data_IF_352116996567
#
_entry.id   IF_352116996567
#
_cell.length_a   1.000
_cell.length_b   1.000
_cell.length_c   1.000
_cell.angle_alpha   90.00
_cell.angle_beta   90.00
_cell.angle_gamma   90.00
#
_symmetry.space_group_name_H-M   'P 1'
#
loop_
_entity.id
_entity.type
_entity.pdbx_description
1 polymer ?
#
# COMPACT_ATOMS: atom_id res chain seq x y z
N UNK A 1 -4.14 -25.13 36.60
CA UNK A 1 -4.10 -25.92 35.58
C UNK A 1 -4.49 -25.35 33.81
N UNK A 2 -5.54 -25.04 34.01
CA UNK A 2 -6.93 -24.47 32.58
C UNK A 2 -6.40 -22.80 32.74
N UNK A 3 -5.99 -21.96 33.10
CA UNK A 3 -5.09 -20.84 32.72
C UNK A 3 -3.95 -20.47 31.96
N UNK A 4 -2.81 -21.65 32.61
CA UNK A 4 -1.99 -22.16 32.24
C UNK A 4 -1.66 -22.65 30.80
N UNK A 5 -2.92 -23.76 30.23
CA UNK A 5 -3.17 -23.89 28.95
C UNK A 5 -3.63 -22.93 27.83
N UNK A 6 -4.66 -22.22 28.91
CA UNK A 6 -5.39 -20.94 27.67
C UNK A 6 -4.14 -19.99 27.30
N UNK A 7 -2.90 -19.69 28.72
CA UNK A 7 -1.65 -18.52 28.07
C UNK A 7 -1.23 -19.60 26.82
N UNK A 8 -0.78 -20.72 26.79
CA UNK A 8 0.26 -21.03 26.26
C UNK A 8 -0.48 -21.41 24.67
N UNK A 9 -1.82 -21.62 24.48
CA UNK A 9 -2.73 -21.97 23.71
C UNK A 9 -3.00 -20.41 22.83
N UNK A 10 -2.30 -19.29 23.50
CA UNK A 10 -3.49 -17.78 23.36
C UNK A 10 -1.85 -17.32 22.43
N UNK A 11 -0.45 -17.74 23.49
CA UNK A 11 0.63 -17.13 22.44
C UNK A 11 0.88 -18.29 21.70
N UNK A 12 0.60 -19.34 21.30
CA UNK A 12 1.01 -20.33 20.24
C UNK A 12 -0.13 -19.47 18.71
N UNK A 13 -1.23 -19.02 19.02
CA UNK A 13 -1.85 -18.60 18.35
C UNK A 13 -1.55 -17.02 17.65
N UNK A 14 -0.73 -16.12 18.73
CA UNK A 14 -0.55 -14.72 18.47
C UNK A 14 1.18 -15.08 17.47
N UNK A 15 1.55 -16.14 17.91
CA UNK A 15 2.34 -16.53 17.31
C UNK A 15 2.41 -16.75 15.45
N UNK A 16 1.81 -17.81 15.17
CA UNK A 16 1.05 -17.82 13.93
C UNK A 16 0.46 -16.61 13.29
N UNK A 17 -0.28 -15.93 14.02
CA UNK A 17 -1.05 -14.52 13.51
C UNK A 17 0.47 -13.54 12.83
N UNK A 18 1.53 -13.50 13.81
CA UNK A 18 3.08 -12.78 13.39
C UNK A 18 2.97 -13.28 12.11
N UNK A 19 3.47 -14.94 12.31
CA UNK A 19 3.93 -15.18 11.27
C UNK A 19 3.04 -15.38 9.69
N UNK A 20 1.65 -15.51 9.76
CA UNK A 20 0.87 -15.48 8.50
C UNK A 20 0.99 -13.83 7.91
N UNK A 21 0.82 -12.64 9.04
CA UNK A 21 1.40 -11.48 8.92
C UNK A 21 2.46 -10.82 8.28
N UNK A 22 3.73 -11.37 8.28
CA UNK A 22 4.74 -10.98 8.11
C UNK A 22 5.02 -11.55 6.17
N UNK A 23 4.29 -13.02 6.07
CA UNK A 23 4.18 -13.64 4.71
C UNK A 23 4.17 -12.87 3.51
N UNK A 24 4.14 -12.68 2.74
CA UNK A 24 3.84 -11.97 1.32
C UNK A 24 3.15 -12.81 0.46
N UNK A 25 2.01 -12.58 -0.01
CA UNK A 25 0.94 -13.58 -0.88
C UNK A 25 1.71 -12.38 -2.06
N UNK A 26 2.05 -13.27 -2.92
CA UNK A 26 2.96 -13.23 -3.98
C UNK A 26 1.62 -12.98 -5.60
N UNK A 27 1.58 -12.05 -6.57
CA UNK A 27 0.48 -11.72 -7.39
C UNK A 27 1.33 -11.98 -8.42
N UNK A 28 0.51 -12.12 -9.60
CA UNK A 28 0.88 -11.71 -11.50
C UNK A 28 1.28 -10.18 -11.53
N UNK A 29 0.80 -9.49 -10.75
CA UNK A 29 0.91 -7.63 -11.04
C UNK A 29 2.50 -7.47 -10.30
N UNK A 30 3.11 -8.41 -8.98
CA UNK A 30 4.14 -8.20 -8.34
C UNK A 30 5.55 -8.63 -9.36
N UNK A 31 5.38 -9.29 -10.51
CA UNK A 31 6.45 -9.47 -11.83
C UNK A 31 6.39 -8.07 -12.78
N UNK A 32 5.43 -6.93 -13.17
CA UNK A 32 5.49 -5.82 -13.50
C UNK A 32 6.26 -4.99 -12.74
N UNK A 33 5.81 -4.80 -10.96
CA UNK A 33 6.83 -4.55 -10.18
C UNK A 33 7.49 -3.91 -10.31
N UNK A 34 8.16 -5.41 -9.93
CA UNK A 34 9.56 -5.83 -9.81
C UNK A 34 10.62 -5.33 -10.82
N UNK A 35 9.66 -5.31 -12.60
CA UNK A 35 10.30 -5.03 -13.80
C UNK A 35 10.33 -3.38 -13.46
N UNK A 36 9.28 -2.71 -13.22
CA UNK A 36 9.58 -1.22 -13.03
C UNK A 36 10.49 -0.83 -12.07
N UNK A 37 10.75 -1.45 -11.07
CA UNK A 37 11.36 -0.75 -9.98
C UNK A 37 13.06 -1.21 -10.35
N UNK A 38 13.41 -2.48 -11.21
CA UNK A 38 14.42 -3.03 -11.62
C UNK A 38 15.01 -1.30 -12.87
N UNK A 39 13.73 -1.31 -13.58
CA UNK A 39 14.08 -0.17 -14.58
C UNK A 39 14.53 1.34 -14.11
N UNK A 40 14.00 1.78 -13.05
CA UNK A 40 14.16 2.91 -11.83
C UNK A 40 15.83 2.40 -11.42
N UNK A 41 15.84 1.40 -10.81
CA UNK A 41 17.71 1.04 -10.72
C UNK A 41 18.34 1.18 -11.73
N UNK A 42 18.23 0.92 -12.93
CA UNK A 42 19.01 0.73 -14.13
C UNK A 42 19.55 2.40 -14.34
N UNK A 43 17.74 2.75 -14.70
CA UNK A 43 18.08 4.34 -15.00
C UNK A 43 19.16 5.43 -13.79
N UNK A 44 18.69 4.96 -12.76
CA UNK A 44 20.20 5.10 -11.56
C UNK A 44 21.13 5.14 -12.16
N UNK A 45 21.96 4.25 -12.34
CA UNK A 45 23.31 3.59 -12.81
C UNK A 45 23.63 4.21 -14.76
N UNK A 46 22.23 4.47 -15.84
CA UNK A 46 22.32 5.26 -16.63
C UNK A 46 22.88 6.66 -16.41
N UNK A 47 22.29 7.30 -15.24
CA UNK A 47 22.33 8.42 -15.18
C UNK A 47 23.60 9.16 -14.59
N UNK A 48 24.30 8.13 -13.63
CA UNK A 48 25.89 8.21 -13.78
C UNK A 48 26.47 8.04 -14.67
N UNK A 49 26.50 7.31 -15.18
CA UNK A 49 27.04 7.69 -16.68
C UNK A 49 27.04 8.46 -17.37
N UNK A 50 26.00 9.71 -17.60
CA UNK A 50 25.60 10.75 -18.66
C UNK A 50 25.00 10.25 -19.24
N UNK A 51 23.94 9.20 -19.92
CA UNK A 51 23.13 8.75 -20.93
C UNK A 51 21.91 8.32 -20.04
N UNK A 52 21.57 8.24 -18.91
CA UNK A 52 19.97 8.16 -18.43
C UNK A 52 18.89 8.79 -18.89
N UNK A 53 18.09 8.08 -18.53
CA UNK A 53 16.49 8.87 -19.16
C UNK A 53 16.07 10.01 -18.57
N UNK A 54 15.11 10.83 -18.53
CA UNK A 54 14.62 11.69 -17.87
C UNK A 54 13.66 11.66 -17.03
N UNK A 55 13.19 10.26 -17.48
CA UNK A 55 12.06 9.68 -16.34
C UNK A 55 12.41 8.61 -15.57
N UNK A 56 12.46 9.71 -13.95
CA UNK A 56 12.62 9.00 -12.48
C UNK A 56 11.81 9.47 -11.71
N UNK A 57 10.69 9.31 -12.00
CA UNK A 57 9.72 8.96 -11.24
C UNK A 57 8.81 8.09 -11.53
N UNK A 58 8.58 7.03 -10.37
CA UNK A 58 7.37 6.04 -10.39
C UNK A 58 6.34 6.34 -9.69
N UNK A 59 4.61 6.66 -9.94
CA UNK A 59 4.03 6.29 -10.01
C UNK A 59 3.29 4.97 -9.58
N UNK A 60 2.72 4.51 -8.55
CA UNK A 60 1.76 3.57 -8.18
C UNK A 60 0.68 4.05 -7.38
N UNK A 61 -0.75 3.61 -8.36
CA UNK A 61 -1.98 4.40 -7.99
C UNK A 61 -2.89 3.23 -8.12
N UNK A 62 -3.71 3.18 -7.12
CA UNK A 62 -4.56 2.31 -6.43
C UNK A 62 -5.89 2.64 -5.23
N UNK A 63 -6.57 1.85 -5.34
CA UNK A 63 -7.73 2.10 -4.25
C UNK A 63 -6.68 1.91 -2.71
N UNK A 64 -7.09 2.34 -1.76
CA UNK A 64 -6.95 2.01 -0.61
C UNK A 64 -7.39 0.28 -0.09
N UNK A 65 -6.12 -0.09 0.19
CA UNK A 65 -6.22 -1.76 0.52
C UNK A 65 -5.74 -2.56 -0.39
N UNK A 66 -5.68 -2.13 -1.68
CA UNK A 66 -5.20 -2.57 -3.03
C UNK A 66 -3.54 -3.24 -2.57
N UNK A 67 -2.92 -3.23 -1.14
CA UNK A 67 -1.21 -3.81 -1.41
C UNK A 67 -0.43 -3.31 -2.04
N UNK A 68 -0.32 -2.07 -2.16
CA UNK A 68 0.51 -1.19 -2.73
C UNK A 68 1.99 -0.97 -1.74
N UNK A 69 1.48 -0.39 -0.63
CA UNK A 69 2.66 -0.17 0.56
C UNK A 69 3.29 -2.18 0.81
N UNK A 70 2.43 -2.54 0.80
CA UNK A 70 3.20 -4.15 1.25
C UNK A 70 3.49 -4.47 0.03
N UNK A 71 3.51 -4.68 -1.26
CA UNK A 71 3.76 -4.80 -2.60
C UNK A 71 5.48 -4.24 -2.37
N UNK A 72 5.45 -2.80 -2.57
CA UNK A 72 6.65 -1.79 -2.69
C UNK A 72 7.55 -2.20 -1.42
N UNK A 73 6.85 -2.22 0.22
CA UNK A 73 8.24 -3.15 1.33
C UNK A 73 8.69 -4.27 0.65
N UNK A 74 8.11 -5.00 0.77
CA UNK A 74 8.05 -6.81 -0.12
C UNK A 74 9.20 -6.69 -1.25
N UNK A 75 9.26 -5.69 -2.10
CA UNK A 75 10.23 -5.22 -3.19
C UNK A 75 11.53 -4.83 -3.00
N UNK A 76 10.91 -3.78 -2.19
CA UNK A 76 12.15 -2.69 -1.46
C UNK A 76 13.29 -3.53 -0.60
N UNK A 77 12.69 -4.70 0.50
CA UNK A 77 13.99 -5.67 1.24
C UNK A 77 14.08 -6.48 0.12
N UNK A 78 14.12 -6.76 -0.94
CA UNK A 78 14.66 -7.99 -1.80
C UNK A 78 15.68 -7.39 -2.79
N UNK A 79 15.79 -5.90 -3.06
CA UNK A 79 16.27 -5.55 -4.19
C UNK A 79 17.58 -4.91 -3.39
N UNK A 80 18.53 -5.43 -3.58
CA UNK A 80 20.26 -5.11 -3.09
C UNK A 80 20.50 -3.36 -3.31
N UNK A 81 19.92 -2.89 -4.41
CA UNK A 81 19.94 -1.29 -4.45
C UNK A 81 19.31 -0.40 -3.42
N UNK A 82 18.65 -0.61 -3.13
CA UNK A 82 17.67 -0.01 -1.87
C UNK A 82 17.94 -0.49 -0.28
N UNK A 83 18.63 -1.40 -0.54
CA UNK A 83 19.63 -2.03 1.14
C UNK A 83 20.21 -0.70 1.50
N UNK A 84 20.62 -0.51 2.92
CA UNK A 84 21.92 0.08 3.39
C UNK A 84 23.02 -0.79 3.10
N UNK A 85 24.22 -0.07 2.73
CA UNK A 85 25.51 -0.46 2.91
C UNK A 85 26.70 0.62 3.31
N UNK A 86 27.87 -0.27 3.52
CA UNK A 86 28.85 0.32 4.67
C UNK A 86 29.86 1.33 2.99
N UNK A 87 30.09 2.38 3.51
CA UNK A 87 31.01 3.18 2.59
C UNK A 87 32.70 3.06 3.20
N UNK A 88 33.55 3.38 2.54
CA UNK A 88 35.06 2.92 2.84
C UNK A 88 35.10 3.57 4.12
N UNK A 89 34.47 4.87 4.88
CA UNK A 89 34.24 5.26 6.06
C UNK A 89 33.91 4.19 7.04
N UNK A 90 33.12 3.14 6.78
CA UNK A 90 32.47 2.46 7.78
C UNK A 90 31.43 3.19 8.42
N UNK A 91 30.68 3.94 7.64
CA UNK A 91 29.21 4.52 7.76
C UNK A 91 28.20 3.82 7.01
N UNK A 92 26.57 3.75 7.68
CA UNK A 92 25.60 3.36 7.07
C UNK A 92 25.15 4.14 5.90
N UNK A 93 25.35 3.89 4.78
CA UNK A 93 24.90 4.70 3.80
C UNK A 93 23.17 4.23 3.43
N UNK A 94 22.25 4.75 3.18
CA UNK A 94 20.75 4.38 3.35
C UNK A 94 20.50 5.03 1.85
N UNK A 95 20.42 4.17 0.72
CA UNK A 95 20.06 4.85 -0.63
C UNK A 95 18.94 5.10 -0.82
N UNK A 96 17.78 4.35 0.21
CA UNK A 96 15.99 5.01 0.26
C UNK A 96 15.49 5.53 1.37
N UNK A 97 15.15 6.08 1.09
CA UNK A 97 14.46 7.46 2.45
C UNK A 97 12.97 7.02 2.04
N UNK A 98 12.43 5.79 2.52
CA UNK A 98 10.70 6.13 2.25
C UNK A 98 10.20 6.96 3.58
N UNK A 99 9.00 7.95 3.42
CA UNK A 99 8.14 8.61 4.32
C UNK A 99 7.05 8.39 3.97
N UNK A 100 5.49 8.69 4.77
CA UNK A 100 4.71 9.18 4.73
C UNK A 100 4.28 10.45 4.19
N UNK A 101 3.43 10.86 3.56
CA UNK A 101 2.98 12.26 3.43
C UNK A 101 1.91 12.80 4.67
N UNK A 102 2.59 13.63 5.39
CA UNK A 102 2.28 14.63 6.07
C UNK A 102 0.64 14.82 6.15
N UNK A 103 -0.19 14.74 7.22
CA UNK A 103 -1.35 15.50 7.19
C UNK A 103 -1.93 16.63 8.38
N UNK A 104 -2.20 17.50 7.49
CA UNK A 104 -2.58 18.02 6.13
C UNK A 104 -1.39 18.14 5.97
N UNK A 105 -1.08 18.59 4.42
CA UNK A 105 0.39 18.26 3.41
C UNK A 105 0.54 19.63 2.85
N UNK A 106 1.25 20.79 3.25
CA UNK A 106 1.50 21.87 2.29
C UNK A 106 2.79 21.44 1.66
N UNK A 107 3.47 22.53 0.67
CA UNK A 107 4.69 21.66 0.01
C UNK A 107 6.25 21.99 1.17
N UNK A 108 6.04 22.92 2.10
CA UNK A 108 6.47 23.52 2.76
C UNK A 108 6.57 21.82 3.78
N UNK A 109 5.60 21.71 4.28
CA UNK A 109 5.07 20.32 4.96
C UNK A 109 5.86 19.13 4.57
N UNK A 110 5.63 19.04 3.11
CA UNK A 110 6.48 17.90 2.87
C UNK A 110 7.80 17.94 2.40
N UNK A 111 8.43 19.05 2.68
CA UNK A 111 10.29 19.21 2.84
C UNK A 111 10.37 18.96 4.07
N UNK A 112 10.02 19.43 4.97
CA UNK A 112 9.87 19.28 6.26
C UNK A 112 10.05 17.58 6.34
N UNK A 113 8.97 17.14 6.91
CA UNK A 113 8.86 15.84 6.79
C UNK A 113 9.98 15.08 6.14
N UNK A 114 10.59 15.55 5.00
CA UNK A 114 11.71 14.93 3.95
C UNK A 114 13.20 15.03 5.64
N UNK A 115 13.21 16.10 5.74
CA UNK A 115 14.09 16.33 6.59
C UNK A 115 14.40 16.32 7.67
N UNK A 116 13.07 15.94 8.68
CA UNK A 116 12.77 15.24 9.95
C UNK A 116 13.33 13.91 9.67
N UNK A 117 12.76 13.34 8.57
CA UNK A 117 13.24 11.40 8.34
C UNK A 117 14.26 11.20 8.41
N UNK A 118 15.58 12.03 7.91
CA UNK A 118 17.11 12.42 7.93
C UNK A 118 17.67 12.78 9.16
N UNK A 119 16.83 13.33 10.16
CA UNK A 119 17.04 13.56 11.27
C UNK A 119 18.18 15.22 11.29
N UNK A 120 17.37 15.84 9.88
CA UNK A 120 17.77 17.17 9.93
C UNK A 120 16.91 18.31 10.32
N UNK A 121 17.49 19.03 11.24
CA UNK A 121 16.34 19.93 12.15
C UNK A 121 15.88 21.11 11.24
N UNK A 122 14.93 21.65 10.95
CA UNK A 122 14.04 22.53 9.72
C UNK A 122 14.01 23.56 11.02
N UNK A 123 14.88 24.82 10.59
CA UNK A 123 14.26 26.50 11.63
C UNK A 123 13.23 26.88 10.65
N UNK A 124 12.17 27.33 11.98
CA UNK A 124 10.64 27.66 11.68
C UNK A 124 10.58 28.58 10.68
N UNK A 125 11.64 29.45 10.84
CA UNK A 125 11.60 30.79 9.75
C UNK A 125 12.10 30.48 8.23
N UNK A 126 12.87 29.10 7.87
CA UNK A 126 13.20 28.73 6.72
C UNK A 126 11.78 29.34 5.60
N UNK A 127 12.24 30.18 4.23
CA UNK A 127 11.03 29.89 3.17
C UNK A 127 11.45 28.65 2.65
N UNK A 128 9.98 28.44 1.86
CA UNK A 128 10.20 26.98 1.55
C UNK A 128 11.27 26.69 0.39
N UNK A 129 11.65 28.15 -0.81
CA UNK A 129 12.99 27.76 -1.47
C UNK A 129 13.98 27.15 -0.68
N UNK A 130 14.19 27.63 0.37
CA UNK A 130 15.44 27.36 1.67
C UNK A 130 15.35 25.91 1.74
N UNK A 131 13.99 25.37 2.32
CA UNK A 131 13.89 23.91 2.62
C UNK A 131 14.09 22.79 1.44
N UNK A 132 13.59 23.17 0.38
CA UNK A 132 14.10 22.34 -0.97
C UNK A 132 15.24 22.62 -1.52
N UNK A 133 16.32 23.71 -1.36
CA UNK A 133 17.55 23.67 -1.32
C UNK A 133 18.37 22.84 -0.29
N UNK A 134 17.68 22.92 1.24
CA UNK A 134 18.19 22.15 1.78
C UNK A 134 17.77 20.61 2.12
N UNK A 135 16.85 20.50 1.09
CA UNK A 135 16.59 18.54 1.12
C UNK A 135 17.54 18.14 -0.22
N UNK A 136 17.54 19.23 -1.22
CA UNK A 136 18.50 18.66 -2.43
C UNK A 136 19.70 18.25 -2.09
N UNK A 137 20.44 19.40 -1.18
CA UNK A 137 21.64 19.04 -0.88
C UNK A 137 22.07 18.16 0.25
N UNK A 138 21.07 17.72 1.55
CA UNK A 138 20.76 16.66 2.33
C UNK A 138 20.81 15.49 1.90
N UNK A 139 19.77 15.03 0.72
CA UNK A 139 19.81 13.40 -0.09
C UNK A 139 21.13 13.64 -0.65
N UNK A 140 21.76 14.55 -1.04
CA UNK A 140 22.94 14.18 -2.35
C UNK A 140 24.10 13.68 -1.18
N UNK A 141 24.39 14.42 0.07
CA UNK A 141 25.13 14.10 1.07
C UNK A 141 25.29 12.65 1.90
N UNK A 142 23.93 12.55 2.22
CA UNK A 142 23.77 11.06 3.00
C UNK A 142 23.46 9.66 1.46
N UNK A 143 23.65 9.95 0.52
CA UNK A 143 23.81 9.69 -0.90
C UNK A 143 22.29 8.81 -0.86
N UNK A 144 21.19 9.47 -0.29
CA UNK A 144 19.98 9.38 -0.57
C UNK A 144 20.22 9.20 -2.12
N UNK A 145 19.47 7.96 -2.82
CA UNK A 145 18.99 8.24 -4.31
C UNK A 145 17.80 7.74 -4.75
N UNK A 146 16.96 7.07 -3.87
CA UNK A 146 15.79 6.52 -3.89
C UNK A 146 14.75 7.51 -2.93
N UNK A 147 13.56 8.40 -3.54
CA UNK A 147 12.84 8.73 -2.05
C UNK A 147 11.34 8.20 -2.39
N UNK A 148 11.22 7.52 -1.06
CA UNK A 148 9.69 6.84 -1.80
C UNK A 148 8.96 7.49 -0.72
N UNK A 149 7.16 8.07 -1.25
CA UNK A 149 6.53 8.57 -0.61
C UNK A 149 5.05 8.03 -0.81
N UNK A 150 4.99 7.83 0.62
CA UNK A 150 3.73 6.93 0.64
C UNK A 150 2.24 8.04 0.68
N UNK A 151 1.23 7.08 0.67
CA UNK A 151 -0.14 8.09 0.95
C UNK A 151 0.07 9.57 0.05
N UNK A 152 0.60 9.62 -0.94
CA UNK A 152 0.98 10.68 -1.91
C UNK A 152 -0.23 12.11 -2.20
N UNK A 153 -1.24 10.91 -2.20
CA UNK A 153 -2.40 11.97 -2.60
C UNK A 153 -2.72 13.27 -1.11
N UNK A 154 -2.27 13.56 0.09
CA UNK A 154 -2.38 14.15 0.94
C UNK A 154 -1.58 15.15 0.40
N UNK A 155 -0.54 14.85 -0.67
CA UNK A 155 0.50 16.16 -1.08
C UNK A 155 -0.98 17.04 -1.90
N UNK A 156 -1.85 16.57 -2.44
CA UNK A 156 -2.88 17.26 -2.88
C UNK A 156 -4.45 17.85 -2.44
N UNK A 157 -4.43 17.11 -0.45
CA UNK A 157 -5.61 18.21 -0.33
C UNK A 157 -5.97 19.10 0.26
N UNK A 158 -6.77 19.63 -0.08
CA UNK A 158 -6.65 21.20 0.33
C UNK A 158 -6.07 22.39 -0.23
N UNK A 159 -5.34 21.44 -1.84
CA UNK A 159 -4.02 22.68 -2.52
C UNK A 159 -5.26 23.20 -3.62
N UNK A 160 -4.82 24.55 -3.12
CA UNK A 160 -5.27 25.40 -4.25
C UNK A 160 -4.74 25.05 -5.79
N UNK A 161 -5.23 24.96 -7.34
CA UNK A 161 -5.10 25.15 -8.56
C UNK A 161 -3.48 25.61 -8.32
N UNK A 162 -2.96 26.64 -7.85
CA UNK A 162 -1.86 27.55 -8.17
C UNK A 162 -0.96 26.53 -6.89
N UNK A 163 -1.53 25.88 -6.21
CA UNK A 163 -0.15 25.42 -4.63
C UNK A 163 -0.28 23.76 -5.59
N UNK A 164 -0.59 22.90 -6.25
CA UNK A 164 -0.62 22.07 -7.24
C UNK A 164 0.51 22.69 -8.14
N UNK A 165 0.34 22.93 -8.57
CA UNK A 165 1.39 23.86 -9.58
C UNK A 165 2.63 24.17 -9.23
N UNK A 166 2.98 24.68 -8.39
CA UNK A 166 4.25 24.48 -7.18
C UNK A 166 4.69 23.87 -6.59
N UNK A 167 3.55 22.62 -6.28
CA UNK A 167 3.84 21.56 -5.99
C UNK A 167 4.63 20.70 -6.85
N UNK A 168 4.40 20.55 -8.35
CA UNK A 168 4.33 20.06 -9.85
C UNK A 168 6.03 20.55 -9.83
N UNK A 169 6.13 21.93 -9.81
CA UNK A 169 7.87 22.19 -10.15
C UNK A 169 8.72 21.80 -8.82
N UNK A 170 8.13 21.37 -7.81
CA UNK A 170 9.24 20.97 -6.61
C UNK A 170 9.31 19.48 -7.18
N UNK A 171 8.54 18.79 -7.50
CA UNK A 171 8.73 17.46 -7.64
C UNK A 171 9.78 17.30 -8.82
N UNK A 172 9.22 18.36 -9.93
CA UNK A 172 10.42 18.11 -11.16
C UNK A 172 11.62 18.83 -10.74
N UNK A 173 11.78 19.47 -9.81
CA UNK A 173 12.64 20.25 -9.17
C UNK A 173 13.63 18.76 -8.51
N UNK A 174 13.08 18.44 -7.53
CA UNK A 174 13.59 17.27 -6.88
C UNK A 174 14.55 16.23 -7.78
N UNK A 175 13.91 15.91 -8.98
CA UNK A 175 14.27 15.05 -9.81
C UNK A 175 15.59 15.66 -10.85
N UNK A 176 15.81 16.89 -10.68
CA UNK A 176 16.94 17.62 -11.18
C UNK A 176 17.93 17.91 -10.49
N UNK A 177 18.24 17.51 -9.52
CA UNK A 177 19.56 17.85 -8.88
C UNK A 177 21.07 17.74 -9.73
N UNK A 178 21.99 18.54 -9.53
CA UNK A 178 22.88 18.26 -10.64
C UNK A 178 23.56 17.29 -9.72
N UNK A 179 24.30 16.73 -10.64
CA UNK A 179 25.08 16.08 -10.49
C UNK A 179 24.71 14.65 -9.33
N UNK A 180 23.29 14.20 -9.22
CA UNK A 180 23.04 13.62 -8.27
C UNK A 180 21.70 12.68 -9.13
N UNK A 181 21.36 11.14 -9.15
CA UNK A 181 20.60 10.91 -10.25
C UNK A 181 19.21 10.22 -8.93
N UNK A 182 18.79 11.49 -8.18
CA UNK A 182 17.51 11.68 -7.57
C UNK A 182 16.55 10.43 -8.54
N UNK A 183 16.04 9.74 -8.17
CA UNK A 183 15.04 8.56 -8.48
C UNK A 183 13.17 9.31 -7.00
N UNK A 184 12.24 9.26 -7.78
CA UNK A 184 11.45 9.51 -6.83
C UNK A 184 10.47 8.21 -7.37
N UNK A 185 9.40 7.52 -5.88
CA UNK A 185 8.10 6.64 -6.09
C UNK A 185 7.32 7.11 -5.00
N UNK A 186 5.96 7.19 -5.86
CA UNK A 186 4.90 7.87 -5.09
C UNK A 186 4.15 6.92 -5.10
N UNK A 187 3.45 6.38 -4.09
CA UNK A 187 2.67 5.42 -3.56
C UNK A 187 1.15 6.01 -3.34
N UNK A 188 -0.13 5.69 -3.58
CA UNK A 188 -1.13 6.73 -2.96
C UNK A 188 -2.55 6.05 -3.58
N UNK A 189 -3.41 6.88 -3.21
CA UNK A 189 -5.25 6.94 -3.85
C UNK A 189 -5.06 7.38 -6.28
N UNK A 190 -6.44 7.21 -5.90
CA UNK A 190 -6.71 7.64 -7.76
C UNK A 190 -6.14 8.96 -7.87
N UNK A 191 -6.60 9.58 -6.71
CA UNK A 191 -6.27 11.20 -6.72
C UNK A 191 -4.90 11.77 -7.29
N UNK A 192 -4.22 10.69 -6.59
CA UNK A 192 -2.74 11.21 -7.22
C UNK A 192 -1.93 11.62 -8.17
N UNK A 193 -3.29 10.82 -9.51
CA UNK A 193 -3.08 11.37 -10.72
C UNK A 193 -3.22 12.16 -11.31
N UNK A 194 -4.00 13.44 -10.09
CA UNK A 194 -3.85 14.45 -10.95
C UNK A 194 -2.59 15.57 -11.05
N UNK A 195 -1.84 15.08 -10.27
CA UNK A 195 -0.18 15.76 -10.41
C UNK A 195 0.34 15.37 -11.69
N UNK A 196 -0.13 14.00 -12.56
CA UNK A 196 0.53 13.91 -13.84
C UNK A 196 -0.68 14.78 -14.97
N UNK A 197 -1.83 14.47 -14.64
CA UNK A 197 -3.05 15.44 -15.60
C UNK A 197 -2.92 16.61 -15.55
N UNK A 198 -2.72 17.65 -14.74
CA UNK A 198 -2.25 18.71 -14.75
C UNK A 198 -0.85 19.46 -15.48
N UNK A 199 -0.02 18.46 -15.53
CA UNK A 199 1.51 18.61 -15.92
C UNK A 199 1.96 17.45 -16.85
N UNK A 200 2.46 18.45 -18.25
CA UNK A 200 2.62 16.86 -18.93
C UNK A 200 4.55 16.58 -18.68
N UNK A 201 4.70 17.95 -18.40
CA UNK A 201 6.34 17.64 -18.29
C UNK A 201 6.64 16.59 -17.22
N UNK A 202 6.04 16.60 -16.19
CA UNK A 202 5.82 15.63 -14.98
C UNK A 202 5.36 14.10 -15.44
N UNK A 203 4.50 14.17 -16.28
CA UNK A 203 3.98 12.74 -17.03
C UNK A 203 5.24 12.40 -17.85
N UNK A 204 5.51 12.90 -18.42
CA UNK A 204 6.79 12.39 -19.23
C UNK A 204 7.98 12.10 -18.68
N UNK A 205 8.22 12.43 -17.78
CA UNK A 205 9.14 12.27 -16.72
C UNK A 205 8.80 10.71 -15.46
N UNK A 206 7.65 10.63 -15.96
CA UNK A 206 7.05 9.83 -14.70
C UNK A 206 6.53 8.31 -15.63
N UNK A 207 6.61 7.31 -15.06
CA UNK A 207 5.88 6.15 -15.61
C UNK A 207 4.84 5.67 -13.96
N UNK A 208 3.90 4.99 -14.69
CA UNK A 208 3.04 4.90 -13.85
C UNK A 208 2.43 3.18 -13.96
N UNK A 209 2.43 2.82 -13.12
CA UNK A 209 1.57 1.39 -12.16
C UNK A 209 0.29 1.66 -11.44
N UNK A 210 -1.11 1.10 -12.43
CA UNK A 210 -1.99 1.32 -11.44
C UNK A 210 -2.15 -0.74 -10.79
N UNK A 211 -2.78 -0.24 -9.60
CA UNK A 211 -3.18 -1.62 -8.88
C UNK A 211 -4.99 -1.29 -9.04
N UNK A 212 -5.30 -2.22 -10.22
CA UNK A 212 -6.31 -2.31 -10.20
C UNK A 212 -7.04 -3.66 -9.95
N UNK A 213 -8.39 -3.12 -9.40
CA UNK A 213 -9.21 -3.93 -7.98
C UNK A 213 -8.92 -5.43 -9.18
N UNK A 214 -9.56 -6.43 -8.59
CA UNK A 214 -9.41 -8.03 -8.82
C UNK A 214 -10.99 -7.80 -9.54
N UNK A 215 -11.62 -8.64 -10.81
CA UNK A 215 -12.76 -8.62 -11.00
C UNK A 215 -13.16 -9.51 -11.79
N UNK A 216 -13.95 -10.80 -11.72
CA UNK A 216 -14.46 -12.00 -12.06
C UNK A 216 -15.16 -11.90 -13.35
N UNK A 217 -15.35 -12.74 -14.02
CA UNK A 217 -14.34 -14.09 -13.92
C UNK A 217 -12.79 -14.19 -14.14
N UNK A 218 -12.43 -12.62 -14.76
CA UNK A 218 -11.20 -12.27 -15.43
C UNK A 218 -9.53 -12.72 -14.44
N UNK A 219 -10.51 -12.60 -13.07
CA UNK A 219 -9.15 -13.08 -11.89
C UNK A 219 -9.79 -13.97 -10.97
N UNK A 220 -10.55 -15.21 -10.95
CA UNK A 220 -10.73 -16.05 -10.38
C UNK A 220 -9.94 -16.77 -10.10
N UNK A 221 -9.12 -16.75 -11.00
CA UNK A 221 -7.48 -18.01 -10.52
C UNK A 221 -6.94 -17.31 -9.26
N UNK A 222 -6.57 -15.93 -9.41
CA UNK A 222 -5.45 -15.30 -8.35
C UNK A 222 -6.55 -15.66 -7.37
N UNK A 223 -8.08 -15.13 -7.30
CA UNK A 223 -8.65 -15.12 -5.98
C UNK A 223 -8.62 -16.39 -5.24
N UNK A 224 -9.02 -17.51 -6.04
CA UNK A 224 -8.85 -19.06 -5.40
C UNK A 224 -7.87 -19.09 -4.92
N UNK A 225 -6.32 -18.51 -5.52
CA UNK A 225 -4.96 -19.24 -5.45
C UNK A 225 -4.36 -18.20 -4.01
N UNK A 226 -4.81 -16.96 -3.60
CA UNK A 226 -4.87 -16.44 -2.60
C UNK A 226 -5.79 -17.44 -1.35
N UNK A 227 -6.56 -17.42 -1.45
CA UNK A 227 -7.71 -18.21 -0.96
C UNK A 227 -6.90 -19.84 -0.28
N UNK A 228 -6.56 -20.22 -1.59
CA UNK A 228 -5.75 -21.65 -1.12
C UNK A 228 -4.45 -21.27 -0.30
N UNK A 229 -3.55 -20.46 -0.73
CA UNK A 229 -2.28 -20.27 -0.23
C UNK A 229 -1.88 -19.69 1.32
N UNK A 230 -3.75 -19.24 1.70
CA UNK A 230 -3.38 -18.43 3.11
C UNK A 230 -3.81 -19.49 4.27
N UNK A 231 -5.34 -20.11 3.37
CA UNK A 231 -5.60 -21.05 4.49
C UNK A 231 -5.23 -22.51 4.52
N UNK A 232 -4.79 -23.55 3.68
CA UNK A 232 -4.09 -24.79 3.35
C UNK A 232 -2.38 -24.14 3.43
N UNK A 233 -2.03 -23.37 2.74
CA UNK A 233 -0.89 -23.28 2.74
C UNK A 233 0.14 -22.54 4.01
N UNK A 234 -0.80 -21.17 4.16
CA UNK A 234 0.35 -19.98 5.66
C UNK A 234 -0.74 -20.96 7.13
N UNK A 235 -2.05 -21.08 6.72
CA UNK A 235 -2.65 -21.44 8.35
C UNK A 235 -2.71 -22.96 8.94
N UNK A 236 -2.24 -23.81 7.87
CA UNK A 236 -2.58 -25.27 7.90
C UNK A 236 -3.97 -25.58 8.11
N UNK A 237 -4.96 -24.86 7.78
CA UNK A 237 -6.50 -25.56 7.44
C UNK A 237 -6.86 -26.21 6.56
N UNK A 238 -8.40 -26.47 6.71
CA UNK A 238 -8.88 -27.03 5.74
C UNK A 238 -10.11 -26.19 5.02
N UNK A 239 -10.07 -26.22 3.17
CA UNK A 239 -11.17 -25.47 3.29
C UNK A 239 -12.56 -26.56 2.73
N UNK A 240 -13.91 -25.60 2.92
CA UNK A 240 -14.94 -26.62 2.15
C UNK A 240 -14.57 -26.29 0.97
N UNK A 241 -15.44 -27.06 0.08
CA UNK A 241 -16.39 -27.22 -1.30
C UNK A 241 -16.77 -26.18 -1.47
N UNK A 242 -17.62 -25.61 -0.55
CA UNK A 242 -18.43 -24.24 -0.83
C UNK A 242 -17.85 -23.07 -1.50
N UNK A 243 -16.36 -23.36 -0.36
CA UNK A 243 -15.47 -21.92 -0.67
C UNK A 243 -14.62 -21.96 -2.09
N UNK A 244 -14.82 -23.28 -3.08
CA UNK A 244 -14.00 -23.27 -4.07
C UNK A 244 -15.23 -23.11 -5.14
N UNK A 245 -16.53 -22.80 -4.75
CA UNK A 245 -17.07 -22.23 -5.87
C UNK A 245 -17.01 -21.00 -6.15
N UNK A 246 -17.73 -20.33 -7.46
CA UNK A 246 -17.65 -19.10 -8.53
C UNK A 246 -18.68 -17.94 -7.76
N UNK A 247 -19.58 -18.98 -6.94
CA UNK A 247 -20.10 -18.26 -6.30
C UNK A 247 -20.00 -17.74 -4.96
N UNK A 248 -19.35 -17.98 -4.46
CA UNK A 248 -18.23 -17.63 -3.33
C UNK A 248 -17.10 -17.01 -3.50
N UNK A 249 -16.03 -17.15 -4.15
CA UNK A 249 -15.53 -16.60 -5.07
C UNK A 249 -15.20 -15.07 -4.98
N UNK A 250 -17.01 -15.09 -6.41
CA UNK A 250 -17.75 -13.46 -6.37
C UNK A 250 -17.99 -12.86 -5.01
N UNK A 251 -18.58 -13.23 -3.90
CA UNK A 251 -18.96 -12.86 -2.73
C UNK A 251 -17.39 -12.38 -2.21
N UNK A 252 -16.42 -13.23 -1.84
CA UNK A 252 -14.91 -12.52 -1.27
C UNK A 252 -14.49 -11.29 -2.52
N UNK A 253 -14.18 -11.13 -3.33
CA UNK A 253 -14.65 -10.27 -4.56
C UNK A 253 -15.15 -8.76 -4.22
N UNK A 254 -16.24 -9.18 -4.18
CA UNK A 254 -17.29 -7.92 -4.28
C UNK A 254 -17.27 -7.65 -2.13
N UNK A 255 -17.29 -8.16 -1.50
CA UNK A 255 -17.07 -7.64 -0.17
C UNK A 255 -15.76 -6.95 0.56
N UNK A 256 -14.80 -7.67 -1.11
CA UNK A 256 -13.90 -6.48 -0.39
C UNK A 256 -13.40 -5.46 -1.29
N UNK A 257 -14.71 -5.13 -2.50
CA UNK A 257 -14.38 -4.17 -3.69
C UNK A 257 -13.13 -4.24 -4.79
N UNK A 258 -13.23 -6.02 -4.54
CA UNK A 258 -12.27 -6.50 -5.71
C UNK A 258 -10.41 -5.98 -4.85
N UNK A 259 -10.25 -5.57 -3.62
CA UNK A 259 -8.83 -4.71 -3.51
C UNK A 259 -7.97 -5.88 -2.83
N UNK A 260 -7.29 -6.51 -3.40
CA UNK A 260 -6.13 -7.77 -3.11
C UNK A 260 -5.87 -7.64 -1.62
N UNK A 261 -5.65 -6.53 -1.19
CA UNK A 261 -5.17 -6.47 0.10
C UNK A 261 -6.37 -6.68 1.19
N UNK A 262 -7.07 -6.28 1.04
CA UNK A 262 -8.46 -6.09 1.43
C UNK A 262 -9.17 -8.29 1.59
N UNK A 263 -8.69 -8.70 0.41
CA UNK A 263 -9.17 -10.37 0.01
C UNK A 263 -8.17 -11.11 1.49
N UNK A 264 -6.89 -10.38 0.96
CA UNK A 264 -6.20 -11.50 1.82
C UNK A 264 -6.31 -11.39 3.21
N UNK A 265 -6.46 -10.08 3.97
CA UNK A 265 -6.96 -9.25 4.92
C UNK A 265 -8.30 -10.80 5.76
N UNK A 266 -9.37 -10.57 4.65
CA UNK A 266 -10.41 -11.20 4.61
C UNK A 266 -9.86 -12.27 5.17
N UNK A 267 -9.36 -13.47 4.54
CA UNK A 267 -9.13 -14.86 4.17
C UNK A 267 -8.63 -14.85 5.96
N UNK A 268 -7.48 -13.98 6.06
CA UNK A 268 -6.98 -13.98 7.12
C UNK A 268 -7.57 -14.16 8.54
N UNK A 269 -8.28 -13.16 8.39
CA UNK A 269 -9.30 -12.73 9.56
C UNK A 269 -10.02 -14.34 9.47
N UNK A 270 -10.94 -14.69 8.71
CA UNK A 270 -11.68 -15.84 8.64
C UNK A 270 -10.96 -17.45 9.53
N UNK A 271 -9.82 -16.98 8.94
CA UNK A 271 -8.88 -18.62 9.51
C UNK A 271 -8.28 -18.31 10.90
N UNK A 272 -8.17 -16.79 11.28
CA UNK A 272 -7.94 -16.49 12.85
C UNK A 272 -8.75 -16.51 13.91
N UNK A 273 -10.39 -16.75 13.46
CA UNK A 273 -11.41 -16.88 13.88
C UNK A 273 -11.88 -18.45 13.97
N UNK A 274 -11.30 -19.41 13.15
CA UNK A 274 -11.82 -20.80 12.70
C UNK A 274 -10.79 -21.16 14.05
N UNK A 275 -9.49 -20.88 14.03
CA UNK A 275 -8.15 -21.19 14.95
C UNK A 275 -8.19 -20.78 15.94
N UNK A 276 -9.03 -19.38 16.61
CA UNK A 276 -9.46 -19.43 17.89
C UNK A 276 -10.76 -19.87 18.54
N UNK A 277 -11.61 -20.84 17.82
CA UNK A 277 -12.36 -21.64 18.03
C UNK A 277 -12.00 -22.99 18.00
N UNK A 278 -10.81 -23.29 18.25
CA UNK A 278 -9.74 -24.73 17.83
C UNK A 278 -10.52 -25.58 17.01
N UNK A 279 -11.19 -24.99 15.87
CA UNK A 279 -11.22 -25.96 14.64
C UNK A 279 -10.14 -26.03 13.01
N UNK A 280 -10.34 -26.79 12.41
CA UNK A 280 -9.19 -26.86 11.72
C UNK A 280 -9.76 -26.75 10.12
N UNK A 281 -11.22 -26.40 10.16
CA UNK A 281 -11.79 -25.92 8.40
C UNK A 281 -12.14 -24.55 8.56
N UNK A 282 -12.21 -23.79 7.67
CA UNK A 282 -12.85 -22.62 7.35
C UNK A 282 -14.14 -22.73 6.63
N UNK A 283 -15.23 -22.25 6.54
CA UNK A 283 -16.65 -22.34 5.95
C UNK A 283 -16.56 -20.68 5.49
N UNK A 284 -17.67 -20.65 5.03
CA UNK A 284 -18.47 -19.51 4.88
C UNK A 284 -18.89 -19.10 6.05
N UNK A 285 -19.60 -19.37 6.88
CA UNK A 285 -19.91 -18.73 8.26
C UNK A 285 -18.57 -17.94 8.90
N UNK A 286 -17.59 -18.16 8.63
CA UNK A 286 -16.88 -17.70 8.89
C UNK A 286 -16.46 -16.17 8.42
N UNK A 287 -16.73 -16.26 7.27
CA UNK A 287 -16.62 -14.99 6.59
C UNK A 287 -17.88 -13.73 6.69
N UNK A 288 -18.44 -14.57 6.53
CA UNK A 288 -20.03 -14.19 7.09
C UNK A 288 -20.22 -13.58 8.48
N UNK A 289 -19.50 -13.92 9.57
CA UNK A 289 -19.03 -12.88 10.85
C UNK A 289 -18.02 -12.36 10.96
N UNK A 290 -16.95 -12.35 10.35
CA UNK A 290 -16.11 -11.37 10.14
C UNK A 290 -16.60 -10.28 9.76
N UNK A 291 -17.24 -10.37 8.33
CA UNK A 291 -17.58 -9.13 7.36
C UNK A 291 -18.76 -8.28 8.13
N UNK A 292 -20.02 -9.21 9.00
CA UNK A 292 -20.87 -8.39 9.96
C UNK A 292 -20.19 -7.79 11.27
N UNK A 293 -19.13 -8.58 11.60
CA UNK A 293 -18.29 -7.36 12.66
C UNK A 293 -17.64 -6.13 12.51
N UNK A 294 -17.24 -6.48 11.22
CA UNK A 294 -16.11 -5.51 10.68
C UNK A 294 -17.11 -4.02 9.49
N UNK A 295 -18.11 -5.03 8.85
CA UNK A 295 -18.94 -3.72 7.85
C UNK A 295 -20.19 -2.88 9.10
N UNK A 296 -20.51 -3.59 9.97
CA UNK A 296 -21.73 -3.59 11.20
C UNK A 296 -23.28 -3.93 10.27
N UNK A 297 -23.19 -4.97 9.10
CA UNK A 297 -24.26 -4.63 8.23
C UNK A 297 -25.05 -5.44 8.49
N UNK A 298 -26.23 -5.18 8.63
CA UNK A 298 -27.68 -5.94 8.45
C UNK A 298 -27.64 -7.47 8.34
N UNK A 299 -28.23 -8.40 8.75
CA UNK A 299 -28.14 -9.84 8.49
C UNK A 299 -28.46 -9.91 7.01
N UNK A 300 -29.56 -9.27 6.43
CA UNK A 300 -29.88 -8.86 5.04
C UNK A 300 -28.84 -8.63 4.15
N UNK A 301 -27.98 -7.81 4.37
CA UNK A 301 -26.90 -6.85 3.62
C UNK A 301 -25.70 -7.94 4.01
N UNK A 302 -25.37 -8.65 4.38
CA UNK A 302 -24.33 -9.47 4.39
C UNK A 302 -23.98 -9.78 2.85
N UNK A 303 -23.06 -9.77 2.40
CA UNK A 303 -22.48 -10.37 1.23
C UNK A 303 -22.40 -12.08 0.98
N UNK A 304 -21.53 -12.10 2.27
CA UNK A 304 -21.64 -13.54 2.58
C UNK A 304 -22.66 -14.78 2.87
N UNK A 305 -23.95 -14.02 2.72
CA UNK A 305 -25.36 -14.80 3.13
C UNK A 305 -26.39 -14.46 2.20
N UNK A 306 -26.60 -13.26 2.03
CA UNK A 306 -27.31 -12.68 1.14
C UNK A 306 -28.28 -13.54 -0.21
N UNK A 307 -29.31 -13.58 -1.06
CA UNK A 307 -29.35 -14.36 -1.79
C UNK A 307 -29.15 -13.65 -3.01
N UNK A 308 -29.30 -11.83 -2.77
CA UNK A 308 -29.00 -11.09 -4.16
C UNK A 308 -27.61 -10.30 -3.42
N UNK A 309 -26.83 -10.76 -3.80
CA UNK A 309 -25.34 -10.10 -2.91
C UNK A 309 -24.50 -9.63 -4.01
N UNK A 310 -25.22 -9.78 -5.22
CA UNK A 310 -24.52 -8.79 -5.79
C UNK A 310 -25.32 -7.47 -6.45
N UNK A 311 -26.19 -6.91 -5.86
CA UNK A 311 -26.80 -5.66 -5.67
C UNK A 311 -26.55 -5.66 -4.48
N UNK A 312 -25.61 -5.33 -3.52
CA UNK A 312 -24.99 -4.87 -2.62
C UNK A 312 -24.03 -4.35 -2.58
N UNK A 313 -24.01 -3.05 -2.37
CA UNK A 313 -22.84 -2.29 -2.26
C UNK A 313 -22.15 -2.26 -0.49
N UNK A 314 -20.76 -2.96 -1.08
CA UNK A 314 -20.16 -2.92 0.61
C UNK A 314 -20.49 -1.49 1.48
N UNK A 315 -20.07 -0.49 0.26
CA UNK A 315 -19.72 0.90 1.01
C UNK A 315 -21.08 1.60 1.45
N UNK A 316 -22.34 1.16 1.27
CA UNK A 316 -23.19 1.14 1.98
C UNK A 316 -23.76 0.92 3.53
N UNK A 317 -22.90 -0.26 3.89
CA UNK A 317 -23.43 -0.62 5.67
C UNK A 317 -22.89 0.96 6.03
N UNK A 318 -21.85 1.25 6.50
CA UNK A 318 -21.30 2.37 7.47
C UNK A 318 -22.41 3.66 7.21
N UNK A 319 -23.29 3.92 6.02
CA UNK A 319 -23.85 5.22 5.26
C UNK A 319 -25.00 5.09 5.95
N UNK A 320 -25.56 3.82 6.28
CA UNK A 320 -26.94 3.75 6.71
C UNK A 320 -26.91 4.02 8.31
N UNK A 321 -25.77 3.28 8.92
CA UNK A 321 -25.84 3.84 9.78
C UNK A 321 -25.43 5.45 10.36
N UNK A 322 -24.97 6.01 9.59
CA UNK A 322 -25.34 7.21 9.81
C UNK A 322 -26.41 8.24 9.12
N UNK A 323 -27.04 7.45 9.04
CA UNK A 323 -28.54 8.14 8.47
C UNK A 323 -29.49 7.74 9.51
N UNK A 324 -29.37 6.55 9.95
CA UNK A 324 -30.41 5.91 11.02
C UNK A 324 -30.56 6.78 12.63
N UNK A 325 -29.38 7.32 12.74
CA UNK A 325 -28.92 8.65 14.00
C UNK A 325 -29.53 9.89 13.44
N UNK A 326 -29.15 10.06 12.54
CA UNK A 326 -30.39 11.88 12.14
C UNK A 326 -31.98 11.37 12.34
N UNK A 327 -32.65 10.46 12.42
CA UNK A 327 -33.86 9.94 12.43
C UNK A 327 -34.73 10.22 13.56
N UNK A 328 -33.80 10.55 14.87
CA UNK A 328 -34.37 10.41 16.37
C UNK A 328 -33.38 11.72 16.12
N UNK A 329 -34.92 12.82 16.02
CA UNK A 329 -34.83 14.21 16.99
C UNK A 329 -36.18 14.64 16.99
#
# INVERSE_FOLDING_TARGET
>A
MENAKNVVAFDAITDKKAEVYSGYIEHARDTRLGTMLRDVVENVEACRRGVGSRRRALFLIGASGSGKSFALRHHFSRIPEFQPWKNEFDETVRPLLSIEAPKPCTTKDFAIAILDAIGVPSKAKMTEGQLFATVKAQLRERGIIYLHVDEAQHLLRHSSSRAILDLQDRLKSLMQIEDWPLHTIYSGMPELAELLTGDQQLANRSMVMRFIPLSLPGDKASVAQVLADIVEGKCGLNLTDELRTDDFLGRLCAANSGCYGKIIEAVQAACFLVMHKGKGTVDRRAFAHNYQRDSGCLPSDNVFTAARWSEIDPGNALADLATAGKGGK
#
